data_IF_902298467064
#
_entry.id   IF_902298467064
#
_cell.length_a   1.000
_cell.length_b   1.000
_cell.length_c   1.000
_cell.angle_alpha   90.00
_cell.angle_beta   90.00
_cell.angle_gamma   90.00
#
_symmetry.space_group_name_H-M   'P 1'
#
loop_
_entity.id
_entity.type
_entity.pdbx_description
1 polymer ?
#
# COMPACT_ATOMS: atom_id res chain seq x y z
N UNK A 1 21.52 -4.14 -0.75
CA UNK A 1 20.13 -4.75 -0.76
C UNK A 1 19.48 -3.72 -0.64
N UNK A 2 17.91 -3.75 -1.96
CA UNK A 2 16.85 -2.34 -2.06
C UNK A 2 15.72 -3.09 -1.36
N UNK A 3 14.86 -1.83 -0.81
CA UNK A 3 13.79 -2.03 -0.35
C UNK A 3 12.69 -3.22 -0.58
N UNK A 4 12.90 -3.43 -2.17
CA UNK A 4 12.24 -4.02 -2.70
C UNK A 4 12.56 -5.51 -2.31
N UNK A 5 13.57 -5.77 -2.10
CA UNK A 5 14.22 -7.02 -1.75
C UNK A 5 13.33 -7.45 0.03
N UNK A 6 13.75 -6.62 0.72
CA UNK A 6 13.21 -6.51 2.13
C UNK A 6 11.64 -6.63 2.12
N UNK A 7 10.84 -5.91 1.47
CA UNK A 7 9.32 -5.98 1.02
C UNK A 7 9.15 -6.89 0.77
N UNK A 8 9.56 -7.96 -0.33
CA UNK A 8 9.56 -9.08 -1.01
C UNK A 8 9.92 -10.28 -0.03
N UNK A 9 10.71 -10.25 0.86
CA UNK A 9 10.99 -10.97 1.67
C UNK A 9 10.13 -10.85 2.86
N UNK A 10 10.11 -9.56 3.58
CA UNK A 10 9.01 -9.44 4.58
C UNK A 10 7.72 -10.37 3.88
N UNK A 11 7.23 -9.90 2.81
CA UNK A 11 6.10 -10.59 2.00
C UNK A 11 6.23 -12.17 2.54
N UNK A 12 7.17 -12.80 2.03
CA UNK A 12 7.73 -13.92 2.00
C UNK A 12 7.19 -14.65 3.24
N UNK A 13 8.12 -14.05 4.07
CA UNK A 13 7.51 -14.89 5.16
C UNK A 13 6.29 -14.77 5.88
N UNK A 14 5.16 -14.27 5.54
CA UNK A 14 3.85 -14.03 5.74
C UNK A 14 3.40 -15.56 4.90
N UNK A 15 3.79 -16.46 4.10
CA UNK A 15 3.58 -17.18 3.01
C UNK A 15 4.09 -18.88 4.02
N UNK A 16 2.76 -19.60 3.96
CA UNK A 16 2.79 -21.41 3.81
C UNK A 16 1.65 -21.14 2.74
N UNK A 17 1.31 -20.82 2.01
CA UNK A 17 0.17 -20.78 1.08
C UNK A 17 0.80 -20.64 -0.79
N UNK A 18 0.60 -21.02 -1.82
CA UNK A 18 1.07 -20.73 -3.22
C UNK A 18 0.11 -19.64 -3.66
N UNK A 19 -1.27 -19.16 -2.97
CA UNK A 19 -1.61 -17.73 -3.75
C UNK A 19 -2.33 -16.71 -2.23
N UNK A 20 -1.67 -15.46 -3.04
CA UNK A 20 -2.08 -14.45 -1.91
C UNK A 20 -2.64 -13.56 -2.65
N UNK A 21 -3.97 -12.90 -1.86
CA UNK A 21 -4.65 -11.27 -1.92
C UNK A 21 -4.09 -10.23 -1.54
N UNK A 22 -3.43 -9.03 -1.40
CA UNK A 22 -3.18 -8.04 -0.77
C UNK A 22 -3.51 -6.50 -1.48
N UNK A 23 -4.06 -5.78 -0.61
CA UNK A 23 -5.05 -4.26 -1.54
C UNK A 23 -3.71 -3.08 -0.90
N UNK A 24 -3.81 -2.73 -1.77
CA UNK A 24 -2.76 -1.32 -1.46
C UNK A 24 -3.87 -0.03 -1.61
N UNK A 25 -3.53 0.74 -0.13
CA UNK A 25 -4.48 1.80 -0.18
C UNK A 25 -3.79 2.57 0.75
N UNK A 26 -4.21 4.21 0.54
CA UNK A 26 -3.61 5.61 1.04
C UNK A 26 -4.11 6.36 0.01
N UNK A 27 -3.82 7.33 0.41
CA UNK A 27 -3.98 9.07 -0.24
C UNK A 27 -4.00 8.73 -1.65
N UNK A 28 -4.20 9.88 -2.24
CA UNK A 28 -4.02 9.78 -3.83
C UNK A 28 -2.73 9.94 -4.14
N UNK A 29 -1.48 10.34 -5.37
CA UNK A 29 -0.29 10.67 -5.07
C UNK A 29 0.84 9.78 -4.21
N UNK A 30 0.11 8.84 -3.30
CA UNK A 30 1.24 8.07 -2.21
C UNK A 30 2.32 6.98 -3.23
N UNK A 31 2.02 7.23 -4.42
CA UNK A 31 3.11 6.14 -4.82
C UNK A 31 2.30 4.28 -4.88
N UNK A 32 1.09 3.95 -4.88
CA UNK A 32 0.39 2.94 -4.96
C UNK A 32 1.19 2.37 -6.14
N UNK A 33 0.51 2.84 -7.68
CA UNK A 33 0.56 2.30 -8.59
C UNK A 33 1.78 2.45 -8.64
N UNK A 34 2.92 2.77 -8.83
CA UNK A 34 4.42 2.76 -8.81
C UNK A 34 4.79 1.51 -7.85
N UNK A 35 4.64 1.48 -6.68
CA UNK A 35 4.91 0.04 -6.05
C UNK A 35 4.66 -1.17 -6.60
N UNK A 36 3.21 -1.21 -7.22
CA UNK A 36 2.68 -2.24 -7.90
C UNK A 36 3.55 -2.42 -9.64
N UNK A 37 3.45 -1.06 -10.13
CA UNK A 37 4.63 -1.09 -11.28
C UNK A 37 5.84 -2.42 -11.03
N UNK A 38 6.33 -1.38 -10.29
CA UNK A 38 7.89 -1.80 -9.48
C UNK A 38 8.13 -3.04 -9.13
N UNK A 39 6.67 -3.74 -8.49
CA UNK A 39 7.05 -5.21 -8.15
C UNK A 39 6.42 -6.48 -9.16
N UNK A 40 5.84 -5.84 -10.36
CA UNK A 40 5.33 -6.12 -11.16
C UNK A 40 6.32 -6.57 -12.31
N UNK A 41 6.71 -5.00 -12.87
CA UNK A 41 7.55 -5.39 -13.78
C UNK A 41 9.57 -5.32 -13.68
N UNK A 42 9.74 -4.99 -12.23
CA UNK A 42 11.08 -4.79 -11.93
C UNK A 42 11.35 -3.49 -12.18
N UNK A 43 10.73 -2.75 -12.83
CA UNK A 43 10.87 -1.34 -13.42
C UNK A 43 10.08 -0.05 -12.68
N UNK A 44 10.72 1.23 -12.99
CA UNK A 44 9.95 2.31 -12.66
C UNK A 44 9.05 3.19 -13.79
N UNK A 45 8.38 3.63 -14.13
CA UNK A 45 7.71 4.03 -15.30
C UNK A 45 7.71 6.05 -14.83
N UNK A 46 7.72 6.60 -15.47
CA UNK A 46 8.06 8.12 -14.72
C UNK A 46 6.67 9.13 -14.83
N UNK A 47 5.63 8.36 -16.38
CA UNK A 47 4.57 9.00 -16.60
C UNK A 47 3.59 8.05 -15.96
N UNK A 48 3.08 8.02 -14.66
CA UNK A 48 1.48 7.81 -13.99
C UNK A 48 1.00 9.15 -13.73
N UNK A 49 -0.47 8.05 -14.42
CA UNK A 49 -1.72 9.08 -14.17
C UNK A 49 -2.30 8.58 -12.82
N UNK A 50 -3.17 9.27 -12.04
CA UNK A 50 -4.04 8.68 -10.99
C UNK A 50 -5.11 7.21 -11.23
N UNK A 51 -4.61 6.62 -10.50
CA UNK A 51 -5.67 5.65 -10.86
C UNK A 51 -7.08 6.01 -10.55
N UNK A 52 -8.41 5.86 -11.34
CA UNK A 52 -9.61 5.84 -11.48
C UNK A 52 -10.16 4.90 -10.97
N UNK A 53 -11.26 5.03 -9.61
CA UNK A 53 -11.61 3.49 -9.25
C UNK A 53 -10.79 2.86 -8.60
N UNK A 54 -10.74 1.58 -9.27
CA UNK A 54 -10.00 0.34 -8.58
C UNK A 54 -9.30 -0.65 -9.70
N UNK A 55 -8.07 -1.33 -9.86
CA UNK A 55 -7.64 -1.60 -10.57
C UNK A 55 -7.13 -3.21 -9.87
N UNK A 56 -7.15 -4.31 -10.42
CA UNK A 56 -7.02 -5.51 -10.08
C UNK A 56 -5.31 -5.97 -10.86
N UNK A 57 -4.52 -6.29 -10.44
CA UNK A 57 -3.39 -6.41 -11.36
C UNK A 57 -2.72 -8.20 -10.27
N UNK A 58 -2.98 -9.04 -11.29
CA UNK A 58 -2.02 -10.47 -11.10
C UNK A 58 -0.60 -10.53 -11.50
N UNK A 59 0.37 -10.68 -10.10
CA UNK A 59 1.79 -10.73 -9.90
C UNK A 59 2.21 -12.11 -10.05
N UNK A 60 2.76 -13.18 -10.94
CA UNK A 60 2.93 -13.95 -10.69
C UNK A 60 4.45 -14.28 -10.76
N UNK A 61 5.49 -14.14 -9.51
CA UNK A 61 6.75 -14.30 -9.68
C UNK A 61 7.11 -16.18 -8.83
N UNK A 62 7.61 -16.85 -9.94
CA UNK A 62 7.59 -18.46 -8.75
C UNK A 62 6.34 -19.34 -8.90
N UNK A 63 6.10 -19.70 -7.91
CA UNK A 63 4.93 -20.62 -7.29
C UNK A 63 4.13 -19.55 -6.46
N UNK A 64 4.30 -18.49 -6.06
CA UNK A 64 3.55 -17.50 -5.61
C UNK A 64 3.10 -16.57 -6.61
N UNK A 65 1.61 -16.52 -6.49
CA UNK A 65 0.81 -16.09 -7.35
C UNK A 65 -0.28 -14.65 -6.43
N UNK A 66 0.24 -13.51 -7.01
CA UNK A 66 0.04 -11.97 -5.63
C UNK A 66 -1.26 -11.39 -6.42
N UNK A 67 -2.64 -11.39 -6.04
CA UNK A 67 -3.50 -10.55 -6.57
C UNK A 67 -3.62 -9.22 -5.91
N UNK A 68 -3.18 -8.20 -6.36
CA UNK A 68 -3.64 -6.62 -6.02
C UNK A 68 -4.31 -5.73 -6.49
N UNK A 69 -5.34 -5.32 -5.14
CA UNK A 69 -5.89 -4.36 -5.70
C UNK A 69 -5.56 -3.06 -5.17
N UNK A 70 -5.05 -2.12 -6.50
CA UNK A 70 -4.68 -0.46 -6.32
C UNK A 70 -5.92 0.00 -6.29
N UNK A 71 -6.22 0.92 -5.27
CA UNK A 71 -7.31 1.58 -4.92
C UNK A 71 -7.11 3.42 -5.58
N UNK A 72 -7.94 3.59 -5.89
CA UNK A 72 -8.14 4.90 -6.06
C UNK A 72 -7.63 5.91 -4.74
N UNK A 73 -7.12 6.42 -4.47
CA UNK A 73 -6.63 8.00 -3.24
C UNK A 73 -7.79 8.96 -2.74
N UNK A 74 -8.30 9.09 -3.95
CA UNK A 74 -9.07 10.16 -4.12
C UNK A 74 -10.54 10.29 -3.06
N UNK A 75 -10.87 11.37 -2.00
CA UNK A 75 -12.37 10.56 -1.32
C UNK A 75 -13.04 10.23 -1.77
N UNK A 76 -13.40 10.32 -2.72
CA UNK A 76 -14.85 9.72 -3.46
C UNK A 76 -14.83 8.22 -3.81
N UNK A 77 -13.41 7.69 -3.53
CA UNK A 77 -13.14 6.61 -3.61
C UNK A 77 -12.96 5.83 -2.57
N UNK A 78 -12.38 6.23 -1.52
CA UNK A 78 -12.13 5.84 -0.61
C UNK A 78 -13.16 4.90 0.43
N UNK A 79 -14.34 5.11 0.33
CA UNK A 79 -15.63 4.30 0.61
C UNK A 79 -15.60 3.21 0.05
N UNK A 80 -15.08 2.60 -0.71
CA UNK A 80 -14.75 0.89 -1.48
C UNK A 80 -13.73 0.87 -1.13
N UNK A 81 -12.56 1.13 -0.10
CA UNK A 81 -11.65 0.35 0.65
C UNK A 81 -12.32 -0.73 1.32
N UNK A 82 -12.77 -0.73 1.96
CA UNK A 82 -13.61 -1.75 3.07
C UNK A 82 -13.91 -2.59 2.38
N UNK A 83 -14.58 -2.63 1.05
CA UNK A 83 -15.02 -3.54 0.30
C UNK A 83 -13.77 -4.36 -0.26
N UNK A 84 -12.56 -3.87 -0.89
CA UNK A 84 -11.10 -4.57 -1.51
C UNK A 84 -10.66 -5.17 -0.75
N UNK A 85 -10.62 -4.55 0.78
CA UNK A 85 -9.72 -4.92 1.73
C UNK A 85 -10.44 -5.89 2.93
N UNK A 86 -11.65 -6.31 2.14
CA UNK A 86 -12.24 -7.18 3.04
C UNK A 86 -11.36 -8.99 2.47
N UNK A 87 -11.14 -9.82 3.44
CA UNK A 87 -10.73 -11.31 2.92
C UNK A 87 -9.34 -11.48 2.38
N UNK A 88 -8.75 -10.01 1.93
CA UNK A 88 -7.51 -9.92 1.50
C UNK A 88 -6.40 -10.90 2.79
N UNK A 89 -5.48 -11.48 2.15
CA UNK A 89 -4.28 -11.85 3.42
C UNK A 89 -3.17 -10.82 3.47
N UNK A 90 -3.28 -8.86 3.51
CA UNK A 90 -2.48 -8.42 4.26
C UNK A 90 -3.01 -7.38 3.74
N UNK A 91 -3.10 -6.13 4.47
CA UNK A 91 -3.48 -4.97 3.65
C UNK A 91 -2.33 -3.82 3.77
N UNK A 92 -1.73 -3.28 2.73
CA UNK A 92 -0.85 -2.66 2.49
C UNK A 92 -0.70 -1.06 2.71
N UNK A 93 -0.47 -0.12 3.44
CA UNK A 93 -1.00 1.23 3.53
C UNK A 93 0.06 2.32 3.30
N UNK A 94 0.39 2.86 2.07
CA UNK A 94 0.95 3.61 1.28
C UNK A 94 0.66 4.99 1.99
N UNK A 95 1.72 5.91 1.94
CA UNK A 95 2.12 7.08 2.92
C UNK A 95 2.89 7.71 2.39
N UNK A 96 2.56 9.61 1.34
CA UNK A 96 4.34 9.75 0.90
C UNK A 96 4.47 10.56 2.20
N UNK A 97 5.85 10.04 2.50
CA UNK A 97 6.54 10.48 3.24
C UNK A 97 7.14 11.83 3.30
N UNK A 98 7.34 12.31 2.03
CA UNK A 98 7.77 13.86 1.56
C UNK A 98 6.65 15.01 2.04
N UNK A 99 5.45 14.43 1.70
CA UNK A 99 3.86 15.21 1.83
C UNK A 99 3.62 15.23 2.96
N UNK A 100 4.56 16.06 3.78
CA UNK A 100 4.12 16.27 5.58
C UNK A 100 2.59 17.04 5.68
N UNK A 101 2.23 17.74 5.12
CA UNK A 101 0.62 17.69 4.96
C UNK A 101 -0.81 17.38 4.91
N UNK A 102 0.05 15.92 3.99
CA UNK A 102 -0.69 14.67 3.68
C UNK A 102 -1.02 13.81 5.00
N UNK A 103 0.04 13.75 5.51
CA UNK A 103 -0.06 12.76 7.30
C UNK A 103 -0.97 13.22 7.43
N UNK A 104 -1.17 13.92 7.83
CA UNK A 104 -3.12 14.06 9.22
C UNK A 104 -3.81 13.35 8.62
N UNK A 105 -3.90 13.69 7.24
CA UNK A 105 -5.43 13.24 6.71
C UNK A 105 -4.83 12.01 6.25
N UNK A 106 -3.93 11.39 6.18
CA UNK A 106 -3.50 9.68 6.16
C UNK A 106 -3.56 8.95 7.28
N UNK A 107 -3.24 9.90 8.30
CA UNK A 107 -3.50 9.10 9.65
C UNK A 107 -5.11 8.94 9.88
N UNK A 108 -5.94 10.02 10.03
CA UNK A 108 -7.13 10.07 9.96
C UNK A 108 -8.20 8.78 9.25
N UNK A 109 -7.64 8.53 7.91
CA UNK A 109 -8.19 7.37 6.63
C UNK A 109 -7.40 6.26 6.84
N UNK A 110 -6.57 6.13 7.78
CA UNK A 110 -5.52 5.00 8.58
C UNK A 110 -6.60 4.69 9.34
N UNK A 111 -6.99 5.59 10.20
CA UNK A 111 -7.90 5.10 11.42
C UNK A 111 -9.23 4.53 11.43
N UNK A 112 -9.58 5.24 10.38
CA UNK A 112 -10.82 5.08 10.05
C UNK A 112 -11.21 3.41 8.99
N UNK A 113 -10.05 3.59 8.55
CA UNK A 113 -10.05 1.89 7.61
C UNK A 113 -9.93 0.80 8.89
N UNK A 114 -8.87 0.82 9.39
CA UNK A 114 -9.23 -0.04 10.83
C UNK A 114 -9.70 -0.06 12.21
N UNK A 115 -10.59 0.83 12.01
CA UNK A 115 -12.12 0.89 13.02
C UNK A 115 -13.28 0.12 12.24
N UNK A 116 -13.04 -0.44 10.96
CA UNK A 116 -13.82 -1.34 10.17
C UNK A 116 -13.97 -3.00 11.15
N UNK A 117 -15.10 -3.20 11.14
CA UNK A 117 -15.06 -4.37 11.98
C UNK A 117 -15.28 -5.61 10.78
N UNK A 118 -15.57 -5.20 9.76
CA UNK A 118 -15.53 -6.20 8.50
C UNK A 118 -13.95 -6.61 8.41
N UNK A 119 -12.63 -5.96 8.35
CA UNK A 119 -11.32 -5.89 8.57
C UNK A 119 -10.13 -6.31 9.07
N UNK A 120 -11.28 -6.56 11.28
CA UNK A 120 -10.54 -7.08 12.11
C UNK A 120 -9.62 -8.64 11.62
N UNK A 121 -8.34 -8.09 12.52
CA UNK A 121 -7.44 -9.59 12.39
C UNK A 121 -6.82 -9.87 10.89
N UNK A 122 -7.07 -8.62 9.89
CA UNK A 122 -6.36 -8.44 8.76
C UNK A 122 -4.86 -8.33 8.96
N UNK A 123 -3.68 -8.94 9.03
CA UNK A 123 -2.39 -7.94 9.40
C UNK A 123 -2.57 -6.55 8.27
N UNK A 124 -1.98 -5.89 9.08
CA UNK A 124 -1.35 -4.01 8.11
C UNK A 124 0.09 -3.80 8.27
N UNK A 125 0.27 -3.82 6.53
CA UNK A 125 1.99 -2.94 6.93
C UNK A 125 1.22 -1.61 6.19
N UNK A 126 2.23 -0.79 6.88
CA UNK A 126 2.55 1.00 6.61
C UNK A 126 3.42 0.98 6.05
N UNK A 127 3.58 1.85 4.48
CA UNK A 127 4.50 1.77 4.01
C UNK A 127 5.18 3.81 3.50
N UNK A 128 6.00 4.12 4.42
CA UNK A 128 6.50 5.29 3.78
C UNK A 128 7.58 5.47 2.57
N UNK A 129 6.77 6.13 1.71
CA UNK A 129 7.21 6.32 0.09
C UNK A 129 7.81 7.35 0.16
N UNK A 130 8.21 7.43 -0.87
CA UNK A 130 9.30 8.76 -1.60
C UNK A 130 10.32 9.72 -0.73
N UNK A 131 11.08 8.68 0.36
CA UNK A 131 12.08 8.90 0.63
C UNK A 131 13.44 8.80 0.22
N UNK A 132 13.29 9.26 -1.35
CA UNK A 132 14.30 9.98 -2.11
C UNK A 132 14.14 11.05 -2.09
N UNK A 133 13.27 11.81 -1.56
CA UNK A 133 13.03 13.33 -1.75
C UNK A 133 14.04 13.96 -0.17
N UNK A 134 14.12 14.69 -0.10
CA UNK A 134 15.32 15.38 1.48
C UNK A 134 13.70 15.71 2.30
N UNK A 135 12.65 16.03 1.93
CA UNK A 135 11.67 16.54 2.81
C UNK A 135 11.38 14.83 3.50
N UNK A 136 10.96 14.02 3.15
CA UNK A 136 10.77 12.91 3.72
C UNK A 136 10.74 12.31 5.33
N UNK A 137 9.92 12.14 6.01
CA UNK A 137 9.74 11.78 6.99
C UNK A 137 10.85 10.62 7.56
N UNK A 138 11.16 10.68 8.69
CA UNK A 138 12.07 9.41 8.81
C UNK A 138 11.20 8.18 9.43
N UNK A 139 11.78 6.88 9.61
CA UNK A 139 11.00 5.98 9.82
C UNK A 139 10.34 6.02 11.72
N UNK A 140 10.83 6.54 12.06
CA UNK A 140 10.24 7.38 13.57
C UNK A 140 9.30 8.06 13.47
N UNK A 141 9.37 9.58 12.42
CA UNK A 141 8.32 9.96 12.77
C UNK A 141 7.28 9.90 12.45
N UNK A 142 7.13 9.04 11.21
CA UNK A 142 5.96 8.27 10.63
C UNK A 142 5.35 7.25 11.96
N UNK A 143 6.45 6.88 12.33
CA UNK A 143 5.61 5.92 13.43
C UNK A 143 4.83 6.00 14.65
N UNK A 144 5.29 7.87 14.63
CA UNK A 144 5.16 8.63 15.79
C UNK A 144 3.82 9.15 15.42
N UNK A 145 3.33 9.21 13.90
CA UNK A 145 2.24 9.92 13.90
C UNK A 145 0.93 9.28 13.20
N UNK A 146 1.50 8.45 12.98
CA UNK A 146 0.28 7.44 11.77
C UNK A 146 -0.36 6.45 12.93
N UNK A 147 -0.02 6.04 14.38
CA UNK A 147 -0.50 5.36 15.07
C UNK A 147 -1.74 5.55 15.70
#
# INVERSE_FOLDING_TARGET
MGLLDSFLTWLRSLFFKQEMELSLVGLQNAGKTSLLNAIATGGYSEDMIPTVGFNMRKVTKGNVTIKVWDLGGQRRFRTMWERYCRGVSVIVYVVDAADRDSVPISRSELHDLLMKPSLSGIPLLVLGNKIDKSEALSKQALVDQLP
#
